data_IF_878637635506
#
_entry.id   IF_878637635506
#
_cell.length_a   1.000
_cell.length_b   1.000
_cell.length_c   1.000
_cell.angle_alpha   90.00
_cell.angle_beta   90.00
_cell.angle_gamma   90.00
#
_symmetry.space_group_name_H-M   'P 1'
#
loop_
_entity.id
_entity.type
_entity.pdbx_description
1 polymer ?
#
# COMPACT_ATOMS: atom_id res chain seq x y z
N UNK A 1 8.16 -23.40 6.55
CA UNK A 1 6.81 -22.03 6.86
C UNK A 1 5.52 -22.66 5.63
N UNK A 2 5.63 -22.83 4.19
CA UNK A 2 5.01 -23.28 3.35
C UNK A 2 4.50 -24.38 3.45
N UNK A 3 5.02 -25.57 3.79
CA UNK A 3 4.43 -27.06 4.07
C UNK A 3 3.22 -27.20 5.25
N UNK A 4 4.21 -26.52 5.99
CA UNK A 4 3.05 -26.38 7.47
C UNK A 4 2.19 -25.56 7.67
N UNK A 5 2.17 -24.70 6.81
CA UNK A 5 0.90 -23.50 6.22
C UNK A 5 0.39 -24.14 5.06
N UNK A 6 0.51 -25.18 4.61
CA UNK A 6 -0.63 -25.71 3.49
C UNK A 6 -1.19 -27.22 4.14
N UNK A 7 -0.19 -27.75 5.42
CA UNK A 7 -1.06 -28.56 5.84
C UNK A 7 -2.13 -28.58 7.14
N UNK A 8 -2.18 -27.13 7.72
CA UNK A 8 -2.88 -26.61 8.43
C UNK A 8 -3.98 -26.43 7.86
N UNK A 9 -3.78 -25.42 6.98
CA UNK A 9 -4.97 -24.62 6.14
C UNK A 9 -5.66 -26.37 5.18
N UNK A 10 -5.19 -27.43 4.62
CA UNK A 10 -6.11 -28.28 4.25
C UNK A 10 -6.65 -28.71 5.68
N UNK A 11 -6.14 -29.32 6.92
CA UNK A 11 -6.79 -29.54 7.91
C UNK A 11 -8.28 -29.02 8.55
N UNK A 12 -8.07 -27.43 8.01
CA UNK A 12 -9.63 -26.62 8.38
C UNK A 12 -10.54 -26.74 7.28
N UNK A 13 -9.92 -26.67 5.75
CA UNK A 13 -10.62 -26.29 4.59
C UNK A 13 -10.96 -27.83 3.57
N UNK A 14 -10.12 -28.11 4.04
CA UNK A 14 -9.97 -29.59 3.24
C UNK A 14 -9.58 -29.42 1.30
N UNK A 15 -8.75 -28.39 1.39
CA UNK A 15 -8.65 -28.20 0.26
C UNK A 15 -6.39 -27.84 0.02
N UNK A 16 -5.96 -27.85 -0.65
CA UNK A 16 -4.64 -27.81 -1.08
C UNK A 16 -4.37 -26.18 -1.04
N UNK A 17 -4.21 -25.26 0.09
CA UNK A 17 -3.87 -23.66 -0.41
C UNK A 17 -2.58 -23.58 0.37
N UNK A 18 -1.90 -23.37 -0.89
CA UNK A 18 -0.20 -23.35 -0.34
C UNK A 18 0.19 -22.08 0.00
N UNK A 19 -0.75 -20.76 -0.66
CA UNK A 19 -0.32 -19.74 0.44
C UNK A 19 -2.08 -19.18 0.52
N UNK A 20 -2.38 -18.35 1.60
CA UNK A 20 -3.67 -18.10 1.85
C UNK A 20 -3.98 -17.07 0.80
N UNK A 21 -4.77 -17.43 0.39
CA UNK A 21 -5.47 -16.12 -0.43
C UNK A 21 -6.00 -15.61 0.46
N UNK A 22 -5.29 -14.35 1.17
CA UNK A 22 -5.59 -13.41 1.90
C UNK A 22 -7.25 -12.60 1.50
N UNK A 23 -7.48 -12.85 0.16
CA UNK A 23 -8.64 -12.77 -0.56
C UNK A 23 -9.75 -13.83 -0.96
N UNK A 24 -9.76 -14.87 0.15
CA UNK A 24 -10.64 -16.23 0.11
C UNK A 24 -11.66 -15.86 0.68
N UNK A 25 -12.60 -16.18 -0.04
CA UNK A 25 -14.48 -16.72 1.22
C UNK A 25 -14.22 -17.18 2.03
N UNK A 26 -13.23 -18.27 2.13
CA UNK A 26 -13.51 -18.88 3.82
C UNK A 26 -12.25 -18.61 4.86
N UNK A 27 -11.38 -17.45 4.57
CA UNK A 27 -10.87 -17.22 5.39
C UNK A 27 -11.02 -16.31 6.48
N UNK A 28 -10.15 -16.50 7.61
CA UNK A 28 -10.49 -15.41 8.88
C UNK A 28 -9.51 -14.25 8.80
N UNK A 29 -9.45 -13.54 7.92
CA UNK A 29 -8.99 -12.47 7.63
C UNK A 29 -9.83 -10.99 7.58
N UNK A 30 -9.81 -10.34 7.50
CA UNK A 30 -10.35 -8.90 7.39
C UNK A 30 -10.37 -8.51 5.65
N UNK A 31 -9.38 -9.35 4.76
CA UNK A 31 -9.29 -9.05 3.74
C UNK A 31 -10.02 -9.56 2.73
N UNK A 32 -11.24 -8.88 2.40
CA UNK A 32 -12.46 -9.37 2.05
C UNK A 32 -12.97 -8.15 0.98
N UNK A 33 -14.26 -8.10 0.48
CA UNK A 33 -14.97 -7.65 -0.92
C UNK A 33 -14.70 -5.91 -0.35
N UNK A 34 -15.40 -6.32 0.91
CA UNK A 34 -15.60 -4.84 1.15
C UNK A 34 -14.64 -4.00 2.26
N UNK A 35 -14.03 -4.85 2.44
CA UNK A 35 -12.48 -3.92 3.23
C UNK A 35 -11.44 -3.51 1.70
N UNK A 36 -11.67 -4.30 0.67
CA UNK A 36 -10.84 -3.66 -0.40
C UNK A 36 -11.50 -2.67 -1.49
N UNK A 37 -12.77 -2.63 -1.43
CA UNK A 37 -13.46 -1.46 -1.60
C UNK A 37 -13.71 -0.18 -0.68
N UNK A 38 -13.47 -0.50 0.91
CA UNK A 38 -13.08 0.27 1.52
C UNK A 38 -11.83 0.79 1.35
N UNK A 39 -11.07 0.37 1.33
CA UNK A 39 -9.22 0.52 0.90
C UNK A 39 -9.38 1.27 -0.64
N UNK A 40 -9.85 0.97 -1.88
CA UNK A 40 -10.03 1.55 -2.71
C UNK A 40 -10.62 2.92 -2.20
N UNK A 41 -11.48 3.21 -1.87
CA UNK A 41 -12.26 4.45 -1.29
C UNK A 41 -11.31 5.21 -0.43
N UNK A 42 -10.36 5.15 -0.07
CA UNK A 42 -9.32 5.51 1.16
C UNK A 42 -8.36 6.31 -0.01
N UNK A 43 -7.94 5.57 -0.68
CA UNK A 43 -7.19 6.16 -2.22
C UNK A 43 -7.57 7.22 -2.67
N UNK A 44 -9.15 7.69 -2.52
CA UNK A 44 -9.18 8.70 -3.31
C UNK A 44 -8.64 9.72 -3.14
N UNK A 45 -8.16 9.93 -1.56
CA UNK A 45 -7.41 10.88 -0.85
C UNK A 45 -6.04 11.05 -0.77
N UNK A 46 -5.29 9.80 -1.22
CA UNK A 46 -4.11 9.26 -0.93
C UNK A 46 -3.71 8.51 0.14
N UNK A 47 -4.38 8.05 1.00
CA UNK A 47 -4.62 7.76 2.41
C UNK A 47 -3.34 6.84 2.62
N UNK A 48 -2.44 6.72 3.13
CA UNK A 48 -1.24 5.93 3.51
C UNK A 48 -1.88 4.28 4.38
N UNK A 49 -1.46 3.07 4.04
CA UNK A 49 -1.75 1.95 4.64
C UNK A 49 -1.34 1.97 6.01
N UNK A 50 -0.70 2.71 6.77
CA UNK A 50 -0.09 2.70 8.05
C UNK A 50 -1.26 3.59 8.67
N UNK A 51 -1.65 4.60 7.86
CA UNK A 51 -2.52 5.44 8.66
C UNK A 51 -3.99 5.32 8.39
N UNK A 52 -4.78 4.43 7.47
CA UNK A 52 -5.83 3.85 7.37
C UNK A 52 -5.75 2.55 8.15
N UNK A 53 -5.01 1.45 8.48
CA UNK A 53 -4.88 0.55 9.63
C UNK A 53 -4.73 1.08 11.34
N UNK A 54 -4.40 2.34 11.35
CA UNK A 54 -4.69 3.15 12.59
C UNK A 54 -5.97 3.24 13.15
N UNK A 55 -6.70 3.32 12.18
CA UNK A 55 -8.26 3.45 12.31
C UNK A 55 -9.15 2.54 11.78
N UNK A 56 -8.99 1.64 10.98
CA UNK A 56 -9.70 0.07 10.49
C UNK A 56 -9.41 -0.89 11.81
N UNK A 57 -8.21 -0.99 11.83
CA UNK A 57 -7.99 -2.37 12.69
C UNK A 57 -8.72 -2.44 14.31
N UNK A 58 -8.81 -0.87 15.15
CA UNK A 58 -9.55 -0.81 16.30
C UNK A 58 -10.74 -1.34 15.69
N UNK A 59 -11.35 -0.73 14.76
CA UNK A 59 -12.48 -0.82 14.18
C UNK A 59 -13.37 -2.05 14.22
N UNK A 60 -12.16 -2.98 13.12
CA UNK A 60 -12.26 -4.17 13.26
C UNK A 60 -12.58 -4.87 14.25
N UNK A 61 -11.80 -4.89 14.49
CA UNK A 61 -11.51 -6.08 16.26
C UNK A 61 -12.50 -5.58 17.51
N UNK A 62 -12.63 -3.99 17.16
CA UNK A 62 -13.76 -4.04 18.67
C UNK A 62 -15.15 -4.27 18.18
N UNK A 63 -15.45 -4.77 16.67
CA UNK A 63 -16.64 -5.20 15.80
C UNK A 63 -16.91 -6.62 16.27
N UNK A 64 -15.50 -7.38 15.76
CA UNK A 64 -15.44 -9.25 15.77
C UNK A 64 -15.80 -9.03 17.85
N UNK A 65 -15.11 -7.78 18.32
CA UNK A 65 -15.39 -8.38 20.33
C UNK A 65 -16.77 -7.89 20.42
N UNK A 66 -18.02 -7.43 19.63
CA UNK A 66 -19.18 -6.95 19.41
C UNK A 66 -19.10 -5.75 20.28
N UNK A 67 -17.69 -4.80 20.57
CA UNK A 67 -18.59 -3.44 20.36
C UNK A 67 -18.72 -2.95 19.55
N UNK A 68 -19.89 -2.60 19.16
CA UNK A 68 -20.31 -1.41 18.00
C UNK A 68 -20.57 -0.19 18.59
N UNK A 69 -19.94 0.09 19.86
CA UNK A 69 -20.17 1.83 19.80
C UNK A 69 -19.94 2.59 18.40
N UNK A 70 -20.33 3.80 18.58
CA UNK A 70 -20.55 4.79 17.34
C UNK A 70 -18.86 5.33 17.59
N UNK A 71 -17.97 5.40 18.71
CA UNK A 71 -16.81 6.01 19.00
C UNK A 71 -15.77 5.65 17.33
N UNK A 72 -16.17 4.08 17.22
CA UNK A 72 -14.97 3.47 16.02
C UNK A 72 -16.02 4.09 14.79
N UNK A 73 -16.80 4.10 14.56
CA UNK A 73 -17.56 5.00 12.98
C UNK A 73 -16.99 6.12 13.13
N UNK A 74 -17.30 7.09 14.08
CA UNK A 74 -16.70 8.42 13.68
C UNK A 74 -15.32 8.38 13.99
N UNK A 75 -14.69 7.63 14.74
CA UNK A 75 -13.24 7.60 14.39
C UNK A 75 -12.69 8.03 13.31
N UNK A 76 -13.47 6.70 11.99
CA UNK A 76 -13.20 6.18 10.50
C UNK A 76 -13.71 7.74 9.83
N UNK A 77 -14.84 8.14 10.23
CA UNK A 77 -15.32 9.55 9.74
C UNK A 77 -14.51 10.85 10.09
N UNK A 78 -13.62 10.94 10.93
CA UNK A 78 -12.81 11.81 11.25
C UNK A 78 -11.21 11.76 10.36
N UNK A 79 -11.23 10.80 10.13
CA UNK A 79 -10.14 10.14 9.15
C UNK A 79 -10.30 10.90 7.68
N UNK A 80 -11.37 11.08 7.24
CA UNK A 80 -11.66 11.51 6.19
C UNK A 80 -12.32 12.76 5.94
N UNK A 81 -11.21 13.57 4.74
CA UNK A 81 -11.15 14.74 4.20
C UNK A 81 -12.50 15.38 4.29
N UNK A 82 -12.36 16.71 5.25
CA UNK A 82 -13.58 17.28 5.09
C UNK A 82 -14.01 17.69 3.89
N UNK A 83 -13.30 17.69 2.44
CA UNK A 83 -13.84 18.00 1.30
C UNK A 83 -14.87 16.89 0.95
N UNK A 84 -14.02 15.62 0.50
CA UNK A 84 -14.63 14.48 0.74
C UNK A 84 -15.99 14.17 1.58
N UNK A 85 -15.98 14.80 2.76
CA UNK A 85 -17.45 14.46 3.56
C UNK A 85 -18.30 15.00 3.25
N UNK A 86 -17.99 16.95 2.66
CA UNK A 86 -18.95 17.34 1.69
C UNK A 86 -19.32 17.11 0.82
N UNK A 87 -18.71 16.75 -0.35
CA UNK A 87 -19.31 16.26 -1.81
C UNK A 87 -20.19 15.37 -1.40
N UNK A 88 -19.40 13.89 -0.99
CA UNK A 88 -20.33 12.61 -0.95
C UNK A 88 -21.33 12.95 -0.10
N UNK A 89 -21.12 13.67 1.25
CA UNK A 89 -21.90 13.55 2.45
C UNK A 89 -22.21 12.56 3.42
N UNK A 90 -21.94 13.29 4.41
CA UNK A 90 -21.47 12.66 5.77
C UNK A 90 -21.89 11.05 6.31
N UNK A 91 -23.23 12.03 5.83
CA UNK A 91 -24.63 11.21 5.90
C UNK A 91 -24.53 9.42 5.22
N UNK A 92 -24.31 9.63 4.31
CA UNK A 92 -24.17 8.24 3.27
C UNK A 92 -22.70 8.01 3.69
N UNK A 93 -21.67 8.53 3.68
CA UNK A 93 -20.24 7.66 4.33
C UNK A 93 -20.84 6.85 5.39
N UNK A 94 -21.83 7.72 6.46
CA UNK A 94 -21.61 7.01 7.72
C UNK A 94 -22.59 5.49 7.65
N UNK A 95 -23.76 5.62 6.92
CA UNK A 95 -25.02 4.74 6.60
C UNK A 95 -23.69 3.64 5.74
N UNK A 96 -22.63 3.72 4.84
CA UNK A 96 -22.19 2.63 4.32
C UNK A 96 -21.45 1.96 5.27
N UNK A 97 -20.67 2.76 6.20
CA UNK A 97 -19.50 2.53 7.45
C UNK A 97 -20.60 1.67 8.20
N UNK A 98 -21.64 2.10 9.11
CA UNK A 98 -22.56 1.14 9.70
C UNK A 98 -22.91 0.00 8.75
N UNK A 99 -23.45 -0.22 7.86
CA UNK A 99 -23.68 -1.57 7.49
C UNK A 99 -22.34 -2.24 6.69
N UNK A 100 -21.03 -1.71 6.98
CA UNK A 100 -19.76 -2.14 7.04
C UNK A 100 -19.91 -3.26 8.10
N UNK A 101 -19.31 -2.35 9.61
CA UNK A 101 -19.96 -2.47 11.00
C UNK A 101 -20.88 -4.03 10.91
N UNK A 102 -21.82 -3.74 10.55
CA UNK A 102 -22.77 -5.10 10.61
C UNK A 102 -21.86 -6.50 9.83
N UNK A 103 -21.59 -5.87 8.59
CA UNK A 103 -20.91 -7.37 7.79
C UNK A 103 -20.15 -8.10 8.65
N UNK A 104 -19.04 -7.00 9.21
CA UNK A 104 -18.03 -7.95 9.97
C UNK A 104 -18.59 -8.73 11.52
N UNK A 105 -19.42 -7.77 11.88
CA UNK A 105 -20.42 -8.03 13.21
C UNK A 105 -20.53 -9.56 13.15
N UNK A 106 -21.58 -9.80 11.53
CA UNK A 106 -21.96 -11.21 11.06
C UNK A 106 -20.86 -12.15 11.04
N UNK A 107 -19.59 -11.47 10.57
CA UNK A 107 -18.67 -12.76 10.55
C UNK A 107 -17.92 -13.28 11.93
N UNK A 108 -18.48 -12.19 13.12
CA UNK A 108 -18.04 -12.44 14.40
C UNK A 108 -17.84 -14.30 15.06
N UNK A 109 -18.68 -15.10 14.71
CA UNK A 109 -19.33 -16.78 15.09
C UNK A 109 -17.92 -17.48 14.19
N UNK A 110 -17.77 -16.81 13.20
CA UNK A 110 -16.77 -17.64 12.17
C UNK A 110 -15.15 -17.73 12.86
N UNK A 111 -14.69 -15.96 13.66
CA UNK A 111 -13.77 -16.35 14.38
C UNK A 111 -13.80 -16.66 15.78
N UNK A 112 -14.77 -16.25 16.62
CA UNK A 112 -15.24 -16.78 18.17
C UNK A 112 -15.06 -18.73 18.20
N UNK A 113 -15.17 -18.90 16.98
CA UNK A 113 -15.48 -20.76 16.84
C UNK A 113 -14.20 -21.02 16.02
N UNK A 114 -13.40 -20.38 15.40
CA UNK A 114 -12.34 -20.60 14.54
C UNK A 114 -12.72 -21.65 13.58
N UNK A 115 -13.68 -21.18 12.90
CA UNK A 115 -13.88 -22.03 11.94
C UNK A 115 -14.01 -21.49 10.69
N UNK A 116 -13.99 -22.19 9.36
CA UNK A 116 -14.34 -21.36 8.02
C UNK A 116 -15.34 -20.85 7.57
N UNK A 117 -15.30 -19.09 7.35
CA UNK A 117 -16.27 -18.80 6.42
C UNK A 117 -16.91 -19.21 5.74
N UNK A 118 -18.19 -18.99 4.99
CA UNK A 118 -18.93 -19.70 3.68
C UNK A 118 -17.89 -19.51 2.74
N UNK A 119 -18.12 -20.31 1.79
CA UNK A 119 -17.09 -20.60 -0.06
C UNK A 119 -17.76 -19.51 -0.64
N UNK A 120 -18.33 -18.78 0.09
CA UNK A 120 -19.20 -17.59 -1.33
C UNK A 120 -19.53 -16.72 -0.68
N UNK A 121 -19.01 -15.34 -0.92
CA UNK A 121 -19.55 -14.03 -0.20
C UNK A 121 -20.89 -14.10 -0.02
N UNK A 122 -21.16 -13.22 1.26
CA UNK A 122 -22.56 -12.96 1.37
C UNK A 122 -23.25 -11.75 0.14
N UNK A 123 -24.59 -11.79 0.10
CA UNK A 123 -24.93 -10.61 -0.62
C UNK A 123 -24.82 -9.34 -0.10
N UNK A 124 -24.53 -9.33 1.57
CA UNK A 124 -24.58 -8.41 2.00
C UNK A 124 -22.97 -7.78 1.90
N UNK A 125 -21.90 -8.67 2.00
CA UNK A 125 -20.63 -8.17 1.85
C UNK A 125 -20.14 -7.33 0.29
N UNK A 126 -20.94 -8.19 -0.66
CA UNK A 126 -20.68 -7.93 -1.94
C UNK A 126 -21.78 -6.16 -2.18
N UNK A 127 -22.62 -6.19 -1.03
CA UNK A 127 -23.77 -5.06 -1.35
C UNK A 127 -22.80 -4.00 -0.78
N UNK A 128 -21.88 -3.79 0.10
CA UNK A 128 -20.92 -3.06 1.18
C UNK A 128 -20.12 -2.58 0.10
N UNK A 129 -19.39 -3.83 -0.65
CA UNK A 129 -18.09 -3.60 -1.02
C UNK A 129 -18.50 -2.48 -2.20
N UNK A 130 -19.94 -2.57 -3.14
CA UNK A 130 -20.47 -2.01 -4.32
C UNK A 130 -20.61 -0.70 -3.63
N UNK A 131 -21.41 -0.35 -2.57
CA UNK A 131 -21.67 0.86 -1.94
C UNK A 131 -20.04 1.78 -1.64
N UNK A 132 -19.09 1.46 -1.24
CA UNK A 132 -17.37 1.44 -1.44
C UNK A 132 -17.41 2.29 -2.51
N UNK A 133 -17.75 1.32 -3.86
CA UNK A 133 -17.05 1.77 -4.72
C UNK A 133 -17.69 2.89 -5.53
N UNK A 134 -18.76 2.60 -5.30
CA UNK A 134 -20.05 3.97 -5.77
C UNK A 134 -19.47 5.45 -4.58
N UNK A 135 -19.38 5.34 -3.11
CA UNK A 135 -18.65 6.35 -2.63
C UNK A 135 -17.20 6.71 -3.40
N UNK A 136 -16.19 5.63 -3.91
CA UNK A 136 -14.95 6.02 -4.76
C UNK A 136 -15.14 6.55 -6.46
N UNK A 137 -16.22 6.05 -7.08
CA UNK A 137 -16.69 6.58 -8.28
C UNK A 137 -17.48 8.05 -8.20
N UNK A 138 -18.36 8.27 -7.10
CA UNK A 138 -18.79 9.69 -7.43
C UNK A 138 -17.32 10.67 -6.81
N UNK A 139 -16.50 10.62 -6.27
CA UNK A 139 -15.37 11.39 -6.28
C UNK A 139 -14.43 11.27 -6.95
N UNK A 140 -14.08 10.05 -7.47
CA UNK A 140 -13.21 10.23 -9.05
C UNK A 140 -13.35 10.55 -10.20
N UNK A 141 -14.42 10.63 -10.26
CA UNK A 141 -15.33 11.51 -11.82
C UNK A 141 -15.21 13.29 -11.56
N UNK A 142 -15.45 13.50 -10.27
CA UNK A 142 -14.92 14.67 -10.26
C UNK A 142 -13.49 15.21 -9.43
N UNK A 143 -12.35 14.46 -9.51
CA UNK A 143 -11.74 14.86 -9.03
C UNK A 143 -10.12 14.02 -9.59
N UNK A 144 -10.33 14.14 -11.26
CA UNK A 144 -9.77 13.15 -11.71
C UNK A 144 -8.38 13.59 -11.93
N UNK A 145 -7.81 14.71 -11.76
CA UNK A 145 -6.70 15.25 -11.39
C UNK A 145 -6.02 14.41 -10.38
N UNK A 146 -6.72 15.26 -9.26
CA UNK A 146 -6.36 14.34 -7.72
C UNK A 146 -5.88 13.17 -7.55
N UNK A 147 -6.88 12.17 -8.52
CA UNK A 147 -6.54 10.86 -8.39
C UNK A 147 -5.43 10.62 -8.67
N UNK A 148 -5.62 10.27 -10.19
CA UNK A 148 -4.50 10.30 -11.01
C UNK A 148 -3.58 10.85 -11.83
N UNK A 149 -2.75 11.56 -10.48
CA UNK A 149 -1.67 12.58 -10.64
C UNK A 149 -1.34 13.01 -9.37
N UNK A 150 -1.98 13.44 -8.59
CA UNK A 150 -1.98 14.48 -7.29
C UNK A 150 -1.15 13.44 -6.16
N UNK A 151 -2.39 12.28 -6.31
CA UNK A 151 -2.37 10.99 -5.21
C UNK A 151 -1.06 9.66 -5.78
N UNK A 152 -0.76 9.61 -6.76
CA UNK A 152 0.14 8.98 -7.36
C UNK A 152 1.47 9.92 -6.78
N UNK A 153 1.57 11.05 -6.79
CA UNK A 153 3.05 11.35 -6.97
C UNK A 153 3.39 11.85 -5.31
N UNK A 154 2.21 12.03 -4.27
CA UNK A 154 2.64 11.94 -2.98
C UNK A 154 2.69 10.14 -2.71
N UNK A 155 2.49 9.25 -3.40
CA UNK A 155 2.81 7.94 -3.40
C UNK A 155 3.95 7.72 -3.83
N UNK A 156 4.49 8.09 -4.65
CA UNK A 156 5.77 8.45 -5.19
C UNK A 156 6.79 8.83 -3.99
N UNK A 157 6.47 9.78 -3.56
CA UNK A 157 7.29 11.32 -2.91
C UNK A 157 7.07 10.36 -1.49
N UNK A 158 6.03 9.55 -1.12
CA UNK A 158 6.35 8.93 0.45
C UNK A 158 7.17 7.32 0.56
N UNK A 159 6.42 6.96 -0.99
CA UNK A 159 7.97 5.55 -1.21
C UNK A 159 9.27 5.93 -1.23
N UNK A 160 9.81 6.79 -1.86
CA UNK A 160 11.12 7.37 -1.92
C UNK A 160 11.40 7.77 -0.79
N UNK A 161 10.75 9.16 -0.14
CA UNK A 161 11.19 9.24 1.30
C UNK A 161 11.15 8.36 2.26
N UNK A 162 10.42 6.74 2.44
CA UNK A 162 10.27 5.87 3.59
C UNK A 162 12.07 5.19 3.23
N UNK A 163 12.58 5.47 4.35
CA UNK A 163 13.98 4.73 4.48
C UNK A 163 12.99 3.65 5.29
N UNK A 164 13.53 2.14 4.64
CA UNK A 164 13.52 0.81 5.27
C UNK A 164 14.25 0.84 6.14
N UNK A 165 15.33 1.78 6.93
CA UNK A 165 16.69 1.64 7.72
C UNK A 165 16.09 1.08 8.98
N UNK A 166 14.30 1.52 9.36
CA UNK A 166 13.81 1.30 10.73
C UNK A 166 13.81 -0.27 10.81
N UNK A 167 14.12 -1.32 9.75
CA UNK A 167 13.69 -2.38 9.75
C UNK A 167 14.74 -2.94 9.98
N UNK A 168 16.25 -2.70 10.25
CA UNK A 168 17.51 -2.84 10.55
C UNK A 168 17.47 -2.85 12.23
N UNK A 169 17.67 -3.18 13.10
CA UNK A 169 17.25 -3.44 14.77
C UNK A 169 17.91 -2.15 15.17
N UNK A 170 18.98 -2.13 14.56
CA UNK A 170 20.36 -0.66 15.14
C UNK A 170 19.16 0.44 14.85
N UNK A 171 18.45 0.60 14.23
CA UNK A 171 17.87 1.57 13.90
C UNK A 171 16.55 1.68 14.58
N UNK A 172 16.33 1.46 15.32
CA UNK A 172 14.91 0.99 16.46
C UNK A 172 14.87 2.25 17.55
N UNK A 173 13.73 2.28 17.84
CA UNK A 173 13.86 3.64 19.11
C UNK A 173 14.54 3.52 19.83
N UNK A 174 14.67 2.10 20.74
CA UNK A 174 15.75 2.28 22.04
C UNK A 174 17.61 2.61 21.55
N UNK A 175 17.67 1.71 20.23
CA UNK A 175 19.60 2.21 20.00
C UNK A 175 19.37 3.51 19.66
N UNK A 176 18.08 4.16 18.38
CA UNK A 176 18.31 5.38 18.31
C UNK A 176 18.62 6.53 19.00
N UNK A 177 17.90 6.15 20.13
CA UNK A 177 17.83 7.37 21.16
C UNK A 177 19.16 7.61 21.90
N UNK A 178 19.84 6.71 22.49
CA UNK A 178 21.28 5.90 23.10
C UNK A 178 22.26 6.86 22.25
N UNK A 179 22.05 6.25 20.80
CA UNK A 179 23.29 6.44 19.36
C UNK A 179 23.23 7.54 18.71
N UNK A 180 23.52 8.89 18.84
CA UNK A 180 23.10 10.41 17.96
C UNK A 180 23.82 9.64 16.49
N UNK A 181 24.71 9.13 16.64
CA UNK A 181 25.63 8.86 15.28
C UNK A 181 24.46 8.05 14.20
N UNK A 182 23.83 7.22 14.85
CA UNK A 182 22.82 6.64 13.77
C UNK A 182 21.63 7.40 13.14
N UNK A 183 21.23 8.99 14.11
CA UNK A 183 20.32 9.10 13.36
C UNK A 183 21.20 10.14 11.74
N UNK A 184 22.23 10.19 12.27
CA UNK A 184 23.23 11.13 10.92
C UNK A 184 23.31 10.24 9.89
N UNK A 185 23.74 8.63 10.03
CA UNK A 185 23.70 7.89 9.43
C UNK A 185 22.81 7.46 8.50
N UNK A 186 21.39 7.43 9.40
CA UNK A 186 19.64 7.10 8.65
C UNK A 186 19.70 8.45 7.58
N UNK A 187 20.06 9.36 8.07
CA UNK A 187 19.44 10.61 7.13
C UNK A 187 20.44 10.31 6.01
N UNK A 188 21.83 10.03 6.52
CA UNK A 188 22.61 9.44 4.98
C UNK A 188 22.38 8.38 3.90
N UNK A 189 21.46 7.33 4.51
CA UNK A 189 21.37 6.84 3.60
C UNK A 189 20.18 6.73 3.07
N UNK A 190 18.85 7.56 3.78
CA UNK A 190 17.82 8.48 3.25
C UNK A 190 18.05 8.98 2.18
N UNK A 191 19.51 9.92 2.16
CA UNK A 191 19.71 10.85 0.87
C UNK A 191 20.50 9.95 -0.30
N UNK A 192 20.99 8.87 0.16
CA UNK A 192 21.33 8.01 -0.94
C UNK A 192 20.22 7.13 -1.51
N UNK A 193 19.47 7.14 -1.14
CA UNK A 193 18.26 6.13 -1.44
C UNK A 193 17.17 6.86 -2.38
N UNK A 194 17.50 8.66 -1.95
CA UNK A 194 16.79 9.43 -3.02
C UNK A 194 17.66 9.92 -4.39
N UNK A 195 18.60 10.08 -4.15
CA UNK A 195 19.30 10.02 -5.06
C UNK A 195 19.44 9.28 -6.52
N UNK A 196 19.19 7.80 -6.19
CA UNK A 196 18.67 7.02 -6.25
C UNK A 196 17.91 6.78 -7.81
N UNK A 197 16.43 7.46 -7.19
CA UNK A 197 15.84 7.97 -7.66
C UNK A 197 15.86 9.57 -8.57
N UNK A 198 16.18 9.95 -7.67
CA UNK A 198 16.79 11.70 -8.63
C UNK A 198 17.75 11.26 -10.16
N UNK A 199 19.04 10.38 -10.28
CA UNK A 199 19.67 10.12 -11.03
C UNK A 199 18.96 9.02 -12.19
N UNK A 200 18.17 7.89 -11.70
CA UNK A 200 17.36 7.47 -12.17
C UNK A 200 16.36 7.92 -13.62
N UNK A 201 15.61 9.08 -12.96
CA UNK A 201 14.47 9.59 -13.75
C UNK A 201 15.37 10.90 -14.68
N UNK A 202 16.97 11.37 -14.18
CA UNK A 202 17.27 12.19 -14.57
C UNK A 202 18.74 10.96 -15.75
N UNK A 203 18.57 10.17 -15.87
CA UNK A 203 18.95 9.06 -16.51
C UNK A 203 18.19 8.50 -18.13
N UNK A 204 16.68 8.95 -17.55
CA UNK A 204 16.21 8.48 -18.75
C UNK A 204 17.15 9.81 -19.87
N UNK A 205 17.39 10.83 -20.18
CA UNK A 205 17.89 11.24 -21.26
C UNK A 205 19.51 11.05 -21.57
N UNK A 206 19.91 9.99 -20.70
CA UNK A 206 21.37 9.18 -21.00
C UNK A 206 20.81 7.93 -22.04
N UNK A 207 19.96 8.01 -22.98
CA UNK A 207 19.44 7.26 -23.69
C UNK A 207 20.37 7.44 -24.96
N UNK A 208 21.56 8.58 -24.92
CA UNK A 208 22.56 8.55 -26.01
C UNK A 208 23.80 7.88 -26.00
N UNK A 209 24.00 7.49 -24.71
CA UNK A 209 25.36 6.82 -23.85
C UNK A 209 25.23 5.59 -23.88
N UNK A 210 23.70 4.70 -24.11
CA UNK A 210 23.70 3.58 -23.58
C UNK A 210 23.10 2.63 -24.99
N UNK A 211 23.60 1.51 -25.19
CA UNK A 211 22.79 0.63 -25.97
C UNK A 211 21.28 0.74 -25.86
N UNK A 212 20.70 0.40 -26.44
CA UNK A 212 19.14 0.21 -26.46
C UNK A 212 18.93 -0.78 -25.49
N UNK A 213 19.48 -1.80 -25.30
CA UNK A 213 19.06 -2.93 -24.43
C UNK A 213 19.42 -2.40 -23.17
N UNK A 214 20.77 -1.88 -23.05
CA UNK A 214 20.81 -1.41 -21.78
C UNK A 214 20.24 -0.06 -20.75
N UNK A 215 20.21 1.00 -21.93
CA UNK A 215 18.54 1.85 -21.63
C UNK A 215 17.25 1.44 -21.01
N UNK A 216 17.01 0.04 -21.75
CA UNK A 216 15.82 -0.01 -21.81
C UNK A 216 15.49 -0.79 -20.17
N UNK A 217 16.59 -2.13 -20.21
CA UNK A 217 16.63 -3.09 -18.45
C UNK A 217 17.08 -2.13 -17.69
N UNK A 218 17.65 -0.84 -17.61
CA UNK A 218 18.36 -0.06 -17.25
C UNK A 218 17.83 0.92 -16.32
N UNK A 219 16.96 1.84 -17.24
CA UNK A 219 16.02 3.25 -17.36
C UNK A 219 14.55 2.76 -17.30
N UNK A 220 13.98 2.21 -18.68
CA UNK A 220 12.52 2.21 -19.02
C UNK A 220 11.99 1.18 -18.36
N UNK A 221 11.99 -0.35 -17.95
CA UNK A 221 11.77 -1.05 -17.49
C UNK A 221 11.82 -1.01 -15.30
N UNK A 222 12.95 -0.13 -15.19
CA UNK A 222 12.62 0.18 -13.57
C UNK A 222 11.63 1.43 -13.54
N UNK A 223 11.11 2.17 -14.29
CA UNK A 223 10.67 3.50 -14.62
C UNK A 223 9.35 3.11 -14.90
N UNK A 224 8.96 2.03 -15.70
CA UNK A 224 7.67 1.41 -15.87
C UNK A 224 7.41 0.74 -14.89
N UNK A 225 8.14 -0.09 -13.98
CA UNK A 225 7.65 -0.72 -12.72
C UNK A 225 6.91 -0.01 -11.56
N UNK A 226 8.05 1.14 -11.68
CA UNK A 226 7.50 2.20 -10.23
C UNK A 226 6.32 2.87 -10.71
N UNK A 227 5.96 2.90 -11.87
CA UNK A 227 5.06 3.80 -12.26
C UNK A 227 4.10 2.74 -12.71
N UNK A 228 3.61 1.85 -12.65
CA UNK A 228 2.84 0.89 -12.64
C UNK A 228 1.87 0.64 -10.74
N UNK A 229 3.11 0.04 -9.91
CA UNK A 229 2.70 0.72 -8.72
C UNK A 229 1.87 1.61 -8.37
N UNK A 230 2.56 2.51 -8.63
CA UNK A 230 2.29 4.25 -8.27
C UNK A 230 0.60 4.59 -8.83
N UNK A 231 0.82 3.99 -10.26
CA UNK A 231 -0.32 4.71 -10.74
C UNK A 231 -1.61 4.09 -10.52
N UNK A 232 -1.33 2.56 -10.24
CA UNK A 232 -2.26 1.09 -10.52
C UNK A 232 -2.00 0.69 -9.30
N UNK A 233 -1.29 0.01 -8.24
CA UNK A 233 -1.75 -0.62 -7.01
C UNK A 233 -1.71 0.67 -5.87
N UNK A 234 -1.25 1.74 -5.95
CA UNK A 234 -1.64 2.98 -4.68
C UNK A 234 -1.54 2.51 -3.59
N UNK A 235 -0.35 1.34 -3.44
CA UNK A 235 -0.84 0.52 -1.91
C UNK A 235 0.67 0.14 -2.19
N UNK A 236 2.01 1.22 -2.11
CA UNK A 236 3.01 0.24 -2.24
C UNK A 236 3.99 0.59 -0.63
N UNK A 237 4.49 -0.87 -0.58
CA UNK A 237 6.01 -0.68 0.69
C UNK A 237 7.25 -0.85 -0.24
N UNK A 238 8.14 0.06 0.15
CA UNK A 238 8.95 -0.42 -0.40
C UNK A 238 9.86 -1.54 -1.03
N UNK A 239 9.49 -2.52 -0.32
CA UNK A 239 9.68 -4.00 -0.17
C UNK A 239 9.11 -4.31 -1.74
N UNK A 240 8.28 -3.59 -2.69
CA UNK A 240 7.91 -4.14 -3.46
C UNK A 240 8.74 -3.75 -4.85
N UNK A 241 9.86 -2.83 -4.65
CA UNK A 241 10.89 -2.16 -5.75
C UNK A 241 11.89 -3.12 -5.08
N UNK A 242 12.63 -4.13 -4.72
CA UNK A 242 13.40 -4.84 -4.45
C UNK A 242 13.95 -5.71 -5.73
N UNK A 243 13.17 -6.14 -6.99
CA UNK A 243 12.97 -6.91 -8.01
C UNK A 243 13.87 -5.66 -9.08
N UNK A 244 13.90 -4.50 -8.83
CA UNK A 244 14.23 -3.31 -9.84
C UNK A 244 15.55 -2.82 -9.03
N UNK A 245 15.75 -2.95 -7.89
CA UNK A 245 16.85 -1.71 -7.53
C UNK A 245 18.16 -2.31 -7.50
N UNK A 246 18.58 -3.79 -8.18
CA UNK A 246 20.01 -3.88 -8.58
C UNK A 246 20.30 -2.96 -10.08
N UNK A 247 19.30 -3.15 -10.96
CA UNK A 247 18.91 -2.28 -12.28
C UNK A 247 19.23 -0.95 -11.92
N UNK A 248 18.25 0.11 -10.80
CA UNK A 248 18.45 0.97 -10.30
C UNK A 248 19.99 1.05 -9.93
N UNK A 249 20.87 0.39 -9.01
CA UNK A 249 21.87 0.43 -8.29
C UNK A 249 22.99 0.67 -9.62
N UNK A 250 22.91 -0.49 -10.39
CA UNK A 250 24.06 -0.40 -11.58
C UNK A 250 23.72 0.83 -12.71
N UNK A 251 22.34 0.92 -13.00
CA UNK A 251 21.75 1.91 -14.03
C UNK A 251 22.81 3.22 -13.60
N UNK A 252 22.45 3.91 -12.56
CA UNK A 252 22.72 4.99 -12.13
C UNK A 252 24.35 5.30 -11.90
N UNK A 253 25.31 4.29 -11.83
CA UNK A 253 26.61 3.92 -11.80
C UNK A 253 27.36 4.55 -13.45
N UNK A 254 26.35 3.62 -14.40
CA UNK A 254 26.87 3.91 -15.54
C UNK A 254 26.70 5.28 -16.35
N UNK A 255 24.91 5.87 -15.36
CA UNK A 255 24.97 7.09 -15.91
C UNK A 255 25.58 8.33 -15.41
N UNK A 256 26.09 8.16 -14.18
CA UNK A 256 27.36 8.82 -13.45
C UNK A 256 28.71 8.87 -14.08
N UNK A 257 29.34 7.39 -14.58
CA UNK A 257 30.20 7.50 -15.17
C UNK A 257 30.35 8.42 -16.91
N UNK A 258 29.48 7.97 -17.47
CA UNK A 258 28.93 8.26 -18.77
C UNK A 258 28.95 9.90 -18.79
N UNK A 259 28.33 10.80 -17.92
CA UNK A 259 28.35 12.14 -17.49
C UNK A 259 29.89 12.55 -17.23
N UNK A 260 30.55 11.93 -15.90
CA UNK A 260 31.89 12.43 -15.84
C UNK A 260 32.44 12.39 -17.31
N UNK A 261 33.08 11.14 -18.06
CA UNK A 261 33.41 11.17 -18.99
C UNK A 261 33.36 12.03 -20.06
N UNK A 262 32.06 12.44 -20.11
CA UNK A 262 31.84 13.84 -20.72
C UNK A 262 32.48 14.53 -20.45
N UNK A 263 32.21 15.62 -19.38
CA UNK A 263 32.43 16.42 -18.53
C UNK A 263 33.98 16.74 -18.95
N UNK A 264 35.09 16.15 -18.63
CA UNK A 264 36.49 15.57 -18.89
C UNK A 264 36.63 15.57 -20.33
N UNK A 265 35.33 15.58 -21.31
CA UNK A 265 36.06 15.74 -22.59
C UNK A 265 36.39 14.05 -23.11
N UNK A 266 37.09 13.35 -22.52
CA UNK A 266 36.98 11.95 -22.95
C UNK A 266 35.51 11.24 -23.24
N UNK A 267 35.90 11.23 -24.78
CA UNK A 267 34.77 10.51 -25.75
C UNK A 267 35.09 9.19 -25.94
#
# INVERSE_FOLDING_TARGET
>A
MIATWTIRNYAVTGEIVLLEKINHPESLDRMKPEFAAFWNFTKCWGEDGSKMNSYHIPFFNATLSGDTSEVYVDRIIDNIPQEIRAEIGEINIRKVIKQYRSVIYSQRVFFEKNIAMPKEYSPKELQVAEQFDALAATWKKNHLFSYYVINPVRYLKDMILHSNTSNLLIFQVPFRNEIPILNVYRLFLAAVHISFYIILFIGVFAFRYLDWSQYFVLMVLPITFILFFVLYIQAIEQRYMLPVLPAILVGNGIVIERLRLRLAGDN
#
